data_IF_118044707605
#
_entry.id   IF_118044707605
#
_cell.length_a   1.000
_cell.length_b   1.000
_cell.length_c   1.000
_cell.angle_alpha   90.00
_cell.angle_beta   90.00
_cell.angle_gamma   90.00
#
_symmetry.space_group_name_H-M   'P 1'
#
loop_
_entity.id
_entity.type
_entity.pdbx_description
1 polymer ?
#
# COMPACT_ATOMS: atom_id res chain seq x y z
N UNK A 1 2.92 -16.15 -12.69
CA UNK A 1 3.99 -15.14 -13.65
C UNK A 1 3.17 -13.60 -14.04
N UNK A 2 1.99 -13.84 -14.94
CA UNK A 2 1.31 -12.87 -14.97
C UNK A 2 1.15 -11.38 -13.89
N UNK A 3 1.14 -11.97 -12.78
CA UNK A 3 0.85 -11.05 -11.68
C UNK A 3 1.98 -10.34 -11.42
N UNK A 4 2.96 -11.03 -11.55
CA UNK A 4 4.40 -10.22 -11.21
C UNK A 4 4.62 -9.40 -12.52
N UNK A 5 4.49 -9.84 -13.91
CA UNK A 5 4.42 -9.04 -15.01
C UNK A 5 4.05 -7.71 -14.86
N UNK A 6 2.70 -7.58 -15.10
CA UNK A 6 1.60 -6.43 -14.08
C UNK A 6 2.36 -5.68 -13.36
N UNK A 7 2.31 -6.50 -12.16
CA UNK A 7 3.19 -5.85 -11.06
C UNK A 7 4.81 -4.63 -11.22
N UNK A 8 5.36 -5.65 -11.99
CA UNK A 8 6.72 -5.10 -12.65
C UNK A 8 6.54 -3.71 -13.53
N UNK A 9 5.65 -4.08 -14.65
CA UNK A 9 5.17 -2.66 -15.38
C UNK A 9 4.19 -1.71 -14.81
N UNK A 10 3.47 -1.73 -13.56
CA UNK A 10 2.76 -0.50 -13.16
C UNK A 10 4.02 0.15 -12.12
N UNK A 11 5.09 -0.80 -11.96
CA UNK A 11 6.25 0.25 -10.80
C UNK A 11 7.05 0.81 -11.65
N UNK A 12 6.82 0.17 -13.37
CA UNK A 12 8.32 0.93 -14.21
C UNK A 12 9.57 0.08 -13.37
N UNK A 13 9.50 -1.10 -13.10
CA UNK A 13 10.80 -1.43 -12.47
C UNK A 13 10.69 -3.29 -13.38
N UNK A 14 10.07 -2.90 -14.45
CA UNK A 14 10.68 -3.68 -15.68
C UNK A 14 11.66 -2.96 -16.83
N UNK A 15 11.72 -2.00 -16.53
CA UNK A 15 12.76 -1.26 -17.39
C UNK A 15 14.43 -1.67 -17.17
N UNK A 16 15.21 -1.29 -18.17
CA UNK A 16 16.35 -2.29 -18.28
C UNK A 16 17.36 -1.92 -17.36
N UNK A 17 17.02 -0.31 -16.77
CA UNK A 17 17.94 0.66 -16.16
C UNK A 17 17.99 1.09 -14.88
N UNK A 18 16.78 -0.48 -14.63
CA UNK A 18 16.41 0.03 -12.91
C UNK A 18 17.69 -0.56 -12.53
N UNK A 19 18.18 0.08 -10.78
CA UNK A 19 19.40 -0.68 -10.45
C UNK A 19 18.77 -1.43 -8.86
N UNK A 20 17.75 -0.89 -8.52
CA UNK A 20 17.04 -1.89 -7.61
C UNK A 20 15.75 -2.78 -8.28
N UNK A 21 15.48 -3.60 -8.36
CA UNK A 21 14.49 -4.57 -8.86
C UNK A 21 13.34 -4.61 -7.29
N UNK A 22 12.78 -5.45 -7.66
CA UNK A 22 11.66 -5.57 -6.38
C UNK A 22 11.95 -6.60 -5.92
N UNK A 23 11.46 -7.12 -4.29
CA UNK A 23 11.76 -8.09 -3.70
C UNK A 23 10.26 -8.32 -3.68
N UNK A 24 9.77 -9.85 -3.98
CA UNK A 24 8.92 -10.47 -3.80
C UNK A 24 9.04 -10.99 -2.41
N UNK A 25 8.09 -10.83 -1.51
CA UNK A 25 7.78 -11.33 -0.44
C UNK A 25 6.42 -12.02 -0.21
N UNK A 26 6.60 -13.43 -0.12
CA UNK A 26 5.74 -14.52 -0.09
C UNK A 26 5.55 -15.20 1.44
N UNK A 27 4.79 -16.47 1.42
CA UNK A 27 4.36 -17.77 2.27
C UNK A 27 5.31 -18.41 2.04
N UNK A 28 4.84 -19.70 1.96
CA UNK A 28 5.51 -21.28 1.71
C UNK A 28 4.16 -21.99 1.28
N UNK A 29 3.24 -21.43 0.71
CA UNK A 29 2.57 -21.53 0.01
C UNK A 29 3.27 -22.66 -1.31
N UNK A 30 2.66 -23.37 -1.97
CA UNK A 30 3.25 -24.47 -3.30
C UNK A 30 3.96 -23.42 -4.36
N UNK A 31 2.36 -23.00 -4.87
CA UNK A 31 3.03 -21.56 -5.48
C UNK A 31 4.09 -21.21 -5.59
N UNK A 32 4.78 -20.55 -4.61
CA UNK A 32 5.74 -19.77 -4.17
C UNK A 32 7.13 -20.85 -4.33
N UNK A 33 7.18 -22.22 -4.14
CA UNK A 33 7.90 -22.77 -4.28
C UNK A 33 8.01 -23.87 -5.11
N UNK A 34 7.64 -23.40 -6.40
CA UNK A 34 7.75 -23.77 -7.54
C UNK A 34 8.99 -23.22 -8.43
N UNK A 35 9.49 -24.31 -9.06
CA UNK A 35 10.77 -24.14 -9.85
C UNK A 35 10.52 -23.08 -10.92
N UNK A 36 9.34 -23.08 -11.67
CA UNK A 36 8.81 -21.76 -12.41
C UNK A 36 8.79 -20.65 -12.25
N UNK A 37 8.57 -20.42 -10.69
CA UNK A 37 8.59 -19.04 -9.94
C UNK A 37 9.94 -18.41 -9.88
N UNK A 38 10.95 -19.64 -9.63
CA UNK A 38 12.48 -19.25 -9.30
C UNK A 38 13.15 -19.05 -10.25
N UNK A 39 12.75 -19.88 -11.57
CA UNK A 39 13.58 -18.98 -12.89
C UNK A 39 13.30 -17.95 -13.26
N UNK A 40 11.86 -17.49 -13.10
CA UNK A 40 11.29 -16.26 -13.34
C UNK A 40 11.47 -15.28 -12.50
N UNK A 41 12.11 -15.53 -11.29
CA UNK A 41 12.69 -14.41 -10.16
C UNK A 41 13.97 -13.97 -10.60
N UNK A 42 14.53 -15.32 -11.14
CA UNK A 42 16.18 -15.20 -11.27
C UNK A 42 16.52 -14.48 -12.94
N UNK A 43 15.73 -14.87 -13.43
CA UNK A 43 15.59 -14.19 -15.14
C UNK A 43 14.90 -12.63 -15.03
N UNK A 44 14.54 -11.93 -14.34
CA UNK A 44 13.87 -10.65 -13.98
C UNK A 44 15.42 -9.86 -13.00
N UNK A 45 16.04 -10.66 -12.32
CA UNK A 45 16.94 -10.26 -11.40
C UNK A 45 15.97 -9.22 -10.26
N UNK A 46 15.14 -10.24 -9.19
CA UNK A 46 14.55 -9.96 -8.33
C UNK A 46 15.12 -11.26 -7.42
N UNK A 47 14.44 -10.32 -6.04
CA UNK A 47 14.92 -11.47 -4.76
C UNK A 47 13.75 -11.57 -4.33
N UNK A 48 13.73 -12.92 -3.88
CA UNK A 48 12.10 -13.54 -2.98
C UNK A 48 12.79 -13.77 -1.64
N UNK A 49 11.91 -13.11 -0.70
CA UNK A 49 12.02 -13.45 0.48
C UNK A 49 10.77 -14.06 1.13
N UNK A 50 10.56 -15.51 1.62
CA UNK A 50 9.95 -16.09 2.28
C UNK A 50 10.07 -16.20 3.67
N UNK A 51 8.31 -15.64 4.20
CA UNK A 51 8.15 -15.62 5.47
C UNK A 51 8.95 -16.93 6.17
N UNK A 52 9.17 -16.74 7.47
CA UNK A 52 9.70 -17.87 8.46
C UNK A 52 8.17 -18.98 8.75
N UNK A 53 8.48 -19.93 8.67
CA UNK A 53 6.90 -20.99 8.91
C UNK A 53 6.94 -20.53 10.61
N UNK A 54 5.31 -20.27 10.94
CA UNK A 54 4.99 -20.10 11.76
C UNK A 54 4.71 -18.50 12.16
N UNK A 55 5.17 -17.69 11.58
CA UNK A 55 5.87 -16.18 11.76
C UNK A 55 4.23 -15.73 10.63
N UNK A 56 3.25 -15.08 10.97
CA UNK A 56 2.07 -14.93 10.12
C UNK A 56 2.29 -13.46 10.33
N UNK A 57 3.22 -12.67 11.24
CA UNK A 57 3.11 -11.18 11.24
C UNK A 57 3.53 -10.56 9.85
N UNK A 58 4.59 -11.35 9.65
CA UNK A 58 4.99 -10.97 7.63
C UNK A 58 4.32 -10.76 6.75
N UNK A 59 3.16 -11.45 6.72
CA UNK A 59 1.93 -10.77 5.47
C UNK A 59 0.27 -10.60 6.94
N UNK A 60 0.52 -9.91 7.50
CA UNK A 60 -0.56 -9.25 8.26
C UNK A 60 -0.92 -7.61 7.76
N UNK A 61 0.27 -7.37 6.28
CA UNK A 61 -0.49 -6.12 5.90
C UNK A 61 -1.31 -6.69 4.48
N UNK A 62 -0.67 -7.80 3.65
CA UNK A 62 -1.91 -7.70 2.74
C UNK A 62 -3.41 -8.36 3.36
N UNK A 63 -2.69 -9.88 4.52
CA UNK A 63 -4.01 -10.05 4.76
C UNK A 63 -5.26 -8.78 5.21
N UNK A 64 -4.42 -8.44 5.80
CA UNK A 64 -5.46 -7.39 6.58
C UNK A 64 -6.16 -6.58 5.33
N UNK A 65 -5.31 -6.09 4.26
CA UNK A 65 -5.93 -5.56 2.84
C UNK A 65 -6.87 -6.46 2.28
N UNK A 66 -6.63 -7.62 2.27
CA UNK A 66 -7.23 -8.97 1.75
C UNK A 66 -8.53 -8.72 2.45
N UNK A 67 -9.01 -8.75 4.17
CA UNK A 67 -10.17 -8.59 4.71
C UNK A 67 -10.77 -7.52 4.40
N UNK A 68 -10.06 -6.02 4.31
CA UNK A 68 -10.73 -4.79 4.12
C UNK A 68 -11.34 -5.07 2.78
N UNK A 69 -10.66 -5.60 1.83
CA UNK A 69 -11.60 -5.74 0.31
C UNK A 69 -12.69 -6.94 0.52
N UNK A 70 -12.30 -7.71 0.88
CA UNK A 70 -13.71 -9.15 1.28
C UNK A 70 -14.90 -8.15 1.68
N UNK A 71 -14.67 -7.44 3.10
CA UNK A 71 -15.88 -7.46 4.04
C UNK A 71 -16.50 -5.80 2.70
N UNK A 72 -15.74 -5.43 1.85
CA UNK A 72 -17.07 -4.28 1.48
C UNK A 72 -17.00 -4.73 0.18
N UNK A 73 -16.57 -5.83 -0.41
CA UNK A 73 -16.88 -6.29 -1.84
C UNK A 73 -18.35 -7.14 -1.63
N UNK A 74 -18.04 -8.17 -0.66
CA UNK A 74 -18.92 -9.23 -0.40
C UNK A 74 -20.13 -8.47 0.41
N UNK A 75 -20.14 -7.16 0.99
CA UNK A 75 -21.58 -7.13 1.06
C UNK A 75 -22.81 -6.27 0.15
N UNK A 76 -21.75 -6.67 -1.08
CA UNK A 76 -23.06 -6.08 -2.33
C UNK A 76 -22.94 -7.46 -3.36
N UNK A 77 -24.43 -7.20 -3.78
CA UNK A 77 -24.50 -8.63 -5.08
C UNK A 77 -24.27 -7.87 -6.44
N UNK A 78 -23.11 -8.82 -7.29
CA UNK A 78 -22.93 -8.77 -8.31
C UNK A 78 -23.71 -9.54 -9.15
N UNK A 79 -24.69 -8.78 -10.22
CA UNK A 79 -25.19 -9.42 -11.57
C UNK A 79 -24.14 -9.99 -12.52
N UNK A 80 -23.28 -9.10 -12.71
CA UNK A 80 -22.17 -8.93 -13.93
C UNK A 80 -20.82 -9.60 -13.43
N UNK A 81 -20.03 -9.56 -14.45
CA UNK A 81 -18.57 -10.06 -13.81
C UNK A 81 -17.95 -8.61 -14.08
N UNK A 82 -18.21 -8.24 -14.76
CA UNK A 82 -17.87 -6.34 -15.44
C UNK A 82 -18.17 -5.31 -13.71
N UNK A 83 -19.50 -5.77 -13.42
CA UNK A 83 -19.98 -4.74 -12.08
C UNK A 83 -18.48 -4.59 -11.26
N UNK A 84 -18.41 -6.46 -10.55
CA UNK A 84 -17.53 -6.53 -10.03
C UNK A 84 -16.16 -6.23 -9.94
N UNK A 85 -15.74 -6.12 -11.07
CA UNK A 85 -14.65 -5.51 -11.48
C UNK A 85 -14.44 -4.29 -11.22
N UNK A 86 -15.30 -3.51 -11.55
CA UNK A 86 -15.66 -2.09 -11.49
C UNK A 86 -15.59 -1.46 -10.11
N UNK A 87 -16.74 -2.19 -9.28
CA UNK A 87 -16.28 -1.98 -7.47
C UNK A 87 -14.67 -2.69 -6.96
N UNK A 88 -13.90 -3.50 -7.63
CA UNK A 88 -12.73 -3.90 -7.36
C UNK A 88 -11.57 -2.35 -7.78
N UNK A 89 -12.17 -2.07 -8.44
CA UNK A 89 -10.94 -1.13 -9.38
C UNK A 89 -11.37 0.22 -8.19
N UNK A 90 -12.65 0.24 -7.90
CA UNK A 90 -13.00 1.97 -7.27
C UNK A 90 -12.81 1.77 -5.61
N UNK A 91 -12.71 0.56 -5.00
CA UNK A 91 -12.24 0.07 -4.02
C UNK A 91 -10.89 0.55 -3.89
N UNK A 92 -9.87 -0.16 -4.91
CA UNK A 92 -8.06 -0.08 -5.08
C UNK A 92 -7.89 1.20 -4.99
N UNK A 93 -8.75 2.39 -6.00
CA UNK A 93 -8.52 3.90 -6.21
C UNK A 93 -8.59 4.27 -4.44
N UNK A 94 -9.82 4.29 -4.35
CA UNK A 94 -10.20 5.02 -2.71
C UNK A 94 -9.27 4.56 -1.94
N UNK A 95 -9.21 3.17 -1.55
CA UNK A 95 -7.84 2.39 -0.60
C UNK A 95 -6.25 3.25 -0.80
N UNK A 96 -5.97 3.66 -2.28
CA UNK A 96 -4.55 3.62 -2.38
C UNK A 96 -4.88 5.46 -2.19
N UNK A 97 -5.41 5.86 -2.44
CA UNK A 97 -5.76 7.38 -2.42
C UNK A 97 -6.38 8.15 -2.00
N UNK A 98 -7.02 8.25 -1.24
CA UNK A 98 -8.47 8.59 -0.48
C UNK A 98 -8.31 8.13 0.85
N UNK A 99 -7.71 6.80 1.23
CA UNK A 99 -7.64 6.36 2.44
C UNK A 99 -6.60 6.33 3.35
N UNK A 100 -6.80 7.09 4.40
CA UNK A 100 -5.49 7.63 5.82
C UNK A 100 -5.38 5.87 6.04
N UNK A 101 -4.18 6.15 6.50
CA UNK A 101 -3.38 4.92 7.49
C UNK A 101 -2.97 5.13 8.99
N UNK A 102 -2.55 5.04 9.89
CA UNK A 102 -1.91 4.76 10.86
C UNK A 102 -1.09 4.85 10.98
N UNK A 103 -1.09 3.58 10.62
CA UNK A 103 0.42 3.05 10.66
C UNK A 103 1.42 3.61 9.95
N UNK A 104 0.88 4.69 8.73
CA UNK A 104 1.90 5.41 8.08
C UNK A 104 1.81 6.61 7.84
N UNK A 105 1.41 7.05 9.41
CA UNK A 105 1.21 8.58 9.94
C UNK A 105 -0.13 9.63 9.81
N UNK A 106 -0.74 8.92 8.92
CA UNK A 106 -1.99 9.21 8.38
C UNK A 106 -1.86 10.29 7.20
N UNK A 107 -1.32 9.49 6.39
CA UNK A 107 -1.13 9.78 4.95
C UNK A 107 -1.53 8.40 4.10
N UNK A 108 -2.16 8.94 3.07
CA UNK A 108 -2.16 7.73 1.54
C UNK A 108 -0.91 6.68 1.85
N UNK A 109 -1.68 5.19 0.85
CA UNK A 109 -0.59 4.37 0.66
C UNK A 109 0.25 5.09 -0.51
N UNK A 110 -0.49 5.54 -1.37
CA UNK A 110 0.15 6.33 -2.44
C UNK A 110 1.32 7.43 -2.37
N UNK A 111 0.70 8.43 -1.21
CA UNK A 111 1.45 9.67 -0.63
C UNK A 111 2.92 9.05 -0.13
N UNK A 112 2.82 7.37 0.42
CA UNK A 112 3.84 6.65 1.29
C UNK A 112 4.80 6.26 0.41
N UNK A 113 4.17 6.09 -0.95
CA UNK A 113 4.70 5.10 -2.13
C UNK A 113 5.77 5.59 -3.06
N UNK A 114 5.17 7.28 -3.20
CA UNK A 114 5.64 8.09 -3.95
C UNK A 114 6.40 9.39 -3.25
N UNK A 115 6.52 8.84 -2.16
CA UNK A 115 8.00 9.02 -1.22
C UNK A 115 7.11 10.96 -1.13
N UNK A 116 5.76 10.87 -0.85
CA UNK A 116 4.86 12.85 -0.28
C UNK A 116 4.91 12.94 1.04
N UNK A 117 4.87 11.59 1.64
CA UNK A 117 4.56 10.88 2.78
C UNK A 117 5.37 12.29 4.02
N UNK A 118 6.32 12.17 4.01
CA UNK A 118 7.51 13.56 4.78
C UNK A 118 6.95 15.01 4.44
N UNK A 119 6.50 15.28 2.95
CA UNK A 119 5.85 16.93 2.83
C UNK A 119 4.80 17.21 3.23
N UNK A 120 4.11 15.93 3.01
CA UNK A 120 2.47 16.34 3.70
C UNK A 120 2.86 16.56 5.42
N UNK A 121 3.36 15.38 6.50
CA UNK A 121 3.65 15.76 7.90
C UNK A 121 4.33 16.73 7.93
N UNK A 122 5.44 16.82 7.23
CA UNK A 122 6.13 18.53 7.94
C UNK A 122 5.16 19.68 7.45
N UNK A 123 4.16 19.56 6.89
CA UNK A 123 3.37 20.42 6.30
C UNK A 123 1.87 20.67 7.57
N UNK A 124 1.92 19.62 7.94
CA UNK A 124 0.49 19.27 8.90
C UNK A 124 1.16 19.95 9.93
N UNK A 125 2.36 19.17 10.27
CA UNK A 125 2.88 20.28 11.69
C UNK A 125 3.32 21.13 11.94
N UNK A 126 3.46 21.76 10.81
CA UNK A 126 3.50 23.75 11.07
C UNK A 126 2.29 24.21 11.15
N UNK A 127 1.42 23.31 10.31
CA UNK A 127 -0.39 24.15 10.27
C UNK A 127 -0.75 24.27 11.72
N UNK A 128 -0.40 22.73 12.25
CA UNK A 128 -0.83 22.17 13.82
C UNK A 128 -0.31 23.70 15.23
N UNK A 129 0.99 24.00 14.37
CA UNK A 129 2.03 24.61 15.06
C UNK A 129 1.32 26.31 15.64
N UNK A 130 0.72 26.61 14.05
CA UNK A 130 0.38 27.92 13.67
C UNK A 130 -1.09 27.94 14.59
N UNK A 131 -1.97 27.06 14.17
CA UNK A 131 -2.84 26.90 15.25
C UNK A 131 -3.13 27.25 16.19
N UNK A 132 -2.36 26.37 17.08
CA UNK A 132 -2.08 26.49 18.41
C UNK A 132 -1.42 28.03 19.30
N UNK A 133 -0.49 28.08 18.46
CA UNK A 133 -0.02 29.85 18.98
C UNK A 133 -1.15 30.80 18.48
N UNK A 134 -1.86 30.79 17.21
CA UNK A 134 -3.07 31.47 17.58
C UNK A 134 -4.03 31.35 18.41
N UNK A 135 -4.25 30.33 18.68
CA UNK A 135 -5.18 30.39 19.71
C UNK A 135 -4.85 30.51 21.30
N UNK A 136 -3.49 29.98 21.43
CA UNK A 136 -3.18 30.75 22.17
C UNK A 136 -3.10 32.38 22.54
N UNK A 137 -2.95 32.57 21.69
CA UNK A 137 -2.72 34.66 21.42
C UNK A 137 -4.27 35.25 21.88
N UNK A 138 -5.32 33.92 21.18
CA UNK A 138 -6.96 34.82 21.40
C UNK A 138 -6.90 34.34 22.45
N UNK A 139 -6.55 33.69 23.01
CA UNK A 139 -6.96 33.38 24.51
C UNK A 139 -6.27 34.26 25.59
N UNK A 140 -5.39 34.74 25.29
CA UNK A 140 -5.08 35.60 25.90
C UNK A 140 -5.35 37.15 26.11
N UNK A 141 -5.86 37.46 24.87
CA UNK A 141 -6.68 38.80 24.53
C UNK A 141 -7.96 38.45 25.26
N UNK A 142 -8.17 37.74 25.45
CA UNK A 142 -9.69 37.61 25.83
C UNK A 142 -9.47 37.37 27.58
N UNK A 143 -8.41 37.03 28.00
CA UNK A 143 -8.66 37.06 29.37
C UNK A 143 -7.78 38.15 30.49
N UNK A 144 -7.27 39.27 29.41
CA UNK A 144 -6.87 40.63 29.83
C UNK A 144 -7.84 41.65 29.57
#
# INVERSE_FOLDING_TARGET
TDTLDMALAASGCDHANVLHRPRLLSDNGPSYIASELAEYIEANKMSHVRGAPFHPQTQGKIERWHQTLKNRVLLENYFLPGDLEQQIKAFVEHYNHQRYHESLDNVTPADAYFGRAAAIIKRRERIKRKTLEHRRLQHRKLAA
#
